data_IF_011533115109
#
_entry.id   IF_011533115109
#
_cell.length_a   1.000
_cell.length_b   1.000
_cell.length_c   1.000
_cell.angle_alpha   90.00
_cell.angle_beta   90.00
_cell.angle_gamma   90.00
#
_symmetry.space_group_name_H-M   'P 1'
#
loop_
_entity.id
_entity.type
_entity.pdbx_description
1 polymer ?
#
# COMPACT_ATOMS: atom_id res chain seq x y z
N UNK A 1 -25.27 13.16 11.74
CA UNK A 1 -23.90 13.29 11.88
C UNK A 1 -23.74 11.44 11.53
N UNK A 2 -23.44 11.31 10.17
CA UNK A 2 -22.64 10.24 10.06
C UNK A 2 -21.24 10.48 9.74
N UNK A 3 -20.17 10.25 10.83
CA UNK A 3 -18.55 10.92 10.33
C UNK A 3 -18.76 10.22 9.17
N UNK A 4 -18.66 10.66 7.83
CA UNK A 4 -17.76 10.13 6.80
C UNK A 4 -16.18 9.67 7.01
N UNK A 5 -16.24 8.28 7.91
CA UNK A 5 -15.02 8.32 7.58
C UNK A 5 -14.32 8.15 6.21
N UNK A 6 -14.05 8.78 5.87
CA UNK A 6 -13.05 8.72 4.33
C UNK A 6 -12.81 7.62 4.49
N UNK A 7 -12.96 7.16 3.40
CA UNK A 7 -12.81 5.69 2.75
C UNK A 7 -11.11 5.66 2.61
N UNK A 8 -10.49 6.75 3.07
CA UNK A 8 -8.85 7.03 3.67
C UNK A 8 -8.36 4.88 3.68
N UNK A 9 -8.87 4.20 4.64
CA UNK A 9 -8.30 2.92 4.75
C UNK A 9 -8.05 1.99 4.13
N UNK A 10 -9.01 1.92 2.52
CA UNK A 10 -8.48 0.34 1.55
C UNK A 10 -7.31 0.20 1.11
N UNK A 11 -7.18 1.73 0.39
CA UNK A 11 -5.63 1.38 -0.11
C UNK A 11 -4.46 2.03 0.28
N UNK A 12 -4.80 2.58 0.54
CA UNK A 12 -3.25 3.69 1.76
C UNK A 12 -2.11 2.88 2.03
N UNK A 13 -2.30 1.43 3.05
CA UNK A 13 -1.27 0.50 3.45
C UNK A 13 -0.40 -0.27 2.16
N UNK A 14 -1.04 -0.09 1.08
CA UNK A 14 -0.17 -0.26 -0.28
C UNK A 14 0.55 0.93 -1.35
N UNK A 15 -0.67 2.25 -1.00
CA UNK A 15 -0.09 3.24 -2.11
C UNK A 15 0.30 4.18 -1.35
N UNK A 16 0.76 4.75 -0.24
CA UNK A 16 1.31 5.79 0.36
C UNK A 16 0.79 5.72 1.54
N UNK A 17 2.32 5.80 2.31
CA UNK A 17 2.51 6.93 3.93
C UNK A 17 2.48 8.07 3.23
N UNK A 18 1.60 8.43 4.56
CA UNK A 18 1.19 9.92 4.39
C UNK A 18 2.84 10.67 4.33
N UNK A 19 3.17 10.25 3.27
CA UNK A 19 4.37 11.14 3.46
C UNK A 19 4.24 12.35 3.21
N UNK A 20 4.72 13.47 4.38
CA UNK A 20 4.93 14.91 4.10
C UNK A 20 5.57 14.91 3.01
N UNK A 21 5.61 16.35 2.04
CA UNK A 21 6.54 16.21 0.97
C UNK A 21 8.22 15.88 1.58
N UNK A 22 9.12 15.17 1.28
CA UNK A 22 10.11 14.73 1.62
C UNK A 22 10.98 14.80 2.36
N UNK A 23 11.59 14.91 4.11
CA UNK A 23 12.58 15.23 5.28
C UNK A 23 13.58 15.38 3.86
N UNK A 24 13.61 17.08 3.90
CA UNK A 24 15.08 17.92 3.31
C UNK A 24 15.89 18.11 4.47
N UNK A 25 17.28 16.97 4.32
CA UNK A 25 17.61 16.87 5.03
C UNK A 25 18.96 18.39 4.69
N UNK A 26 18.78 19.27 6.29
CA UNK A 26 19.16 20.90 5.66
C UNK A 26 20.54 20.65 5.75
N UNK A 27 20.95 20.48 4.26
CA UNK A 27 22.40 20.90 3.97
C UNK A 27 22.86 22.46 4.52
N UNK A 28 22.48 23.12 4.92
CA UNK A 28 22.28 24.73 5.74
C UNK A 28 22.08 25.02 7.10
N UNK A 29 22.73 25.85 7.76
CA UNK A 29 22.74 25.35 9.22
C UNK A 29 21.77 26.31 9.57
N UNK A 30 20.92 26.23 10.86
CA UNK A 30 19.49 26.91 11.40
C UNK A 30 19.39 27.95 10.90
N UNK A 31 20.60 29.02 11.69
CA UNK A 31 20.76 30.73 11.28
C UNK A 31 20.49 31.08 9.94
N UNK A 32 21.04 30.19 9.27
CA UNK A 32 20.97 30.80 7.36
C UNK A 32 20.13 30.18 6.97
N UNK A 33 19.40 29.45 7.32
CA UNK A 33 17.50 29.23 6.83
C UNK A 33 16.54 30.26 7.31
N UNK A 34 16.72 30.45 8.82
CA UNK A 34 16.65 31.84 9.46
C UNK A 34 16.42 32.78 8.43
N UNK A 35 17.94 32.94 7.99
CA UNK A 35 17.71 34.43 7.50
C UNK A 35 17.33 34.65 6.01
N UNK A 36 17.81 33.08 5.65
CA UNK A 36 16.59 32.80 3.83
C UNK A 36 15.52 33.21 4.44
N UNK A 37 14.66 32.41 5.08
CA UNK A 37 12.86 32.52 5.29
C UNK A 37 12.89 34.58 5.61
N UNK A 38 13.04 34.59 6.40
CA UNK A 38 13.20 35.82 6.87
C UNK A 38 13.62 37.09 5.19
N UNK A 39 14.44 36.70 4.78
CA UNK A 39 14.42 37.76 3.14
C UNK A 39 13.59 37.03 2.33
N UNK A 40 12.35 35.96 2.81
CA UNK A 40 11.05 36.03 1.78
C UNK A 40 11.34 35.06 0.74
N UNK A 41 12.42 34.09 1.01
CA UNK A 41 12.62 33.11 -0.21
C UNK A 41 11.55 32.07 0.63
N UNK A 42 10.90 31.82 -0.88
CA UNK A 42 9.74 31.00 -0.49
C UNK A 42 9.75 29.46 0.17
N UNK A 43 11.01 28.92 -0.39
CA UNK A 43 11.23 27.49 -0.33
C UNK A 43 12.42 27.31 1.16
N UNK A 44 13.11 28.73 1.20
CA UNK A 44 13.34 28.83 2.97
C UNK A 44 12.60 28.45 3.87
N UNK A 45 11.22 29.51 3.46
CA UNK A 45 10.22 29.69 4.54
C UNK A 45 9.45 28.23 4.57
N UNK A 46 9.54 27.28 3.38
CA UNK A 46 8.80 26.38 3.57
C UNK A 46 9.66 25.23 4.52
N UNK A 47 10.99 25.35 4.03
CA UNK A 47 11.78 24.17 4.52
C UNK A 47 11.91 24.60 6.30
N UNK A 48 11.91 26.05 7.08
CA UNK A 48 11.91 26.34 8.34
C UNK A 48 10.41 25.68 9.11
N UNK A 49 9.23 25.96 8.06
CA UNK A 49 7.84 25.71 8.61
C UNK A 49 8.19 24.19 8.90
N UNK A 50 8.73 23.30 7.96
CA UNK A 50 9.12 21.88 8.21
C UNK A 50 9.70 21.46 9.42
N UNK A 51 10.80 22.04 9.39
CA UNK A 51 11.65 22.33 10.89
C UNK A 51 10.66 22.67 12.05
N UNK A 52 9.94 23.32 11.93
CA UNK A 52 8.98 24.11 13.21
C UNK A 52 7.84 22.56 13.68
N UNK A 53 7.45 21.85 12.72
CA UNK A 53 6.61 20.93 12.36
C UNK A 53 7.17 19.98 13.37
N UNK A 54 8.33 19.39 12.66
CA UNK A 54 9.03 18.56 13.49
C UNK A 54 9.19 18.40 14.77
N UNK A 55 8.95 19.53 15.32
CA UNK A 55 9.24 19.79 16.70
C UNK A 55 7.86 19.80 17.73
N UNK A 56 7.13 19.65 16.78
CA UNK A 56 5.31 20.45 17.63
C UNK A 56 5.19 21.52 17.51
N UNK A 57 6.59 22.39 17.04
CA UNK A 57 5.56 23.80 17.08
C UNK A 57 4.99 24.39 15.73
N UNK A 58 3.76 23.72 15.76
CA UNK A 58 2.85 24.20 14.94
C UNK A 58 2.49 25.11 14.48
N UNK A 59 2.15 26.16 15.69
CA UNK A 59 1.63 27.57 15.30
C UNK A 59 3.34 28.17 14.47
N UNK A 60 4.26 28.09 14.73
CA UNK A 60 5.08 28.36 14.11
C UNK A 60 5.37 27.81 12.55
N UNK A 61 5.22 26.42 12.22
CA UNK A 61 5.27 25.76 10.87
C UNK A 61 3.68 26.21 10.47
N UNK A 62 2.72 27.02 10.95
CA UNK A 62 1.77 27.12 10.23
C UNK A 62 1.90 28.59 9.75
N UNK A 63 2.81 29.57 10.39
CA UNK A 63 3.26 31.04 9.68
C UNK A 63 4.02 30.64 8.61
N UNK A 64 4.76 29.76 9.17
CA UNK A 64 6.45 29.97 7.31
C UNK A 64 5.38 29.32 6.51
N UNK A 65 4.87 28.51 6.73
CA UNK A 65 3.80 28.05 5.36
C UNK A 65 3.03 28.77 5.01
N UNK A 66 2.03 29.61 5.81
CA UNK A 66 1.19 30.74 5.01
C UNK A 66 2.32 31.46 4.15
N UNK A 67 3.85 32.02 4.87
CA UNK A 67 4.02 33.14 4.17
C UNK A 67 4.41 32.57 2.98
N UNK A 68 5.45 31.26 2.93
CA UNK A 68 5.34 31.11 1.69
C UNK A 68 4.65 30.21 0.81
N UNK A 69 3.46 29.54 1.02
CA UNK A 69 1.97 29.06 0.47
C UNK A 69 1.40 30.33 -0.14
N UNK A 70 1.56 31.89 0.12
CA UNK A 70 1.18 33.24 0.15
C UNK A 70 1.95 33.36 -1.90
N UNK A 71 2.96 33.07 -1.53
CA UNK A 71 3.71 33.29 -3.00
C UNK A 71 4.01 32.37 -3.87
N UNK A 72 3.13 31.12 -4.00
CA UNK A 72 3.06 30.07 -4.72
C UNK A 72 3.20 28.91 -4.33
N UNK A 73 4.39 28.75 -3.55
CA UNK A 73 5.26 27.82 -3.58
C UNK A 73 4.23 26.44 -2.88
N UNK A 74 4.37 25.03 -3.86
CA UNK A 74 3.21 24.55 -3.59
C UNK A 74 3.07 23.48 -3.07
N UNK A 75 4.63 23.19 -2.47
CA UNK A 75 4.36 21.95 -1.75
C UNK A 75 4.05 22.20 -0.23
N UNK A 76 4.13 23.97 0.25
CA UNK A 76 3.53 24.84 1.44
C UNK A 76 2.25 24.55 1.02
N UNK A 77 1.54 25.01 0.40
CA UNK A 77 0.26 25.15 -0.22
C UNK A 77 -0.13 23.69 0.35
N UNK A 78 0.17 22.65 -0.62
CA UNK A 78 -0.16 20.76 -0.17
C UNK A 78 0.01 20.65 1.85
N UNK A 79 0.95 21.29 2.44
CA UNK A 79 1.21 20.95 3.72
C UNK A 79 0.36 21.69 4.32
N UNK A 80 -0.04 23.08 3.62
CA UNK A 80 -1.60 23.57 4.77
C UNK A 80 -2.11 22.93 4.49
N UNK A 81 -3.00 22.37 3.24
CA UNK A 81 -4.07 21.45 3.07
C UNK A 81 -4.36 20.61 3.94
N UNK A 82 -2.88 19.96 3.68
CA UNK A 82 -2.91 18.68 4.97
C UNK A 82 -3.14 18.93 6.53
N UNK A 83 -2.27 20.16 7.22
CA UNK A 83 -2.60 20.61 8.14
C UNK A 83 -4.06 20.81 8.90
N UNK A 84 -4.65 21.73 8.04
CA UNK A 84 -6.66 21.98 8.00
C UNK A 84 -7.37 20.44 7.83
N UNK A 85 -6.89 19.59 7.21
CA UNK A 85 -7.45 18.37 6.91
C UNK A 85 -7.06 17.47 8.05
N UNK A 86 -5.96 17.43 9.23
CA UNK A 86 -5.66 16.72 10.10
C UNK A 86 -5.72 17.48 11.36
N UNK A 87 -6.41 18.93 11.44
CA UNK A 87 -5.99 19.37 12.64
C UNK A 87 -4.81 19.85 13.78
N UNK A 88 -4.14 19.77 12.19
CA UNK A 88 -2.27 19.74 13.55
C UNK A 88 -2.02 20.96 13.32
N UNK A 89 -2.16 21.75 14.64
CA UNK A 89 -2.06 23.00 15.16
C UNK A 89 -2.61 24.27 14.31
N UNK A 90 -4.03 23.29 13.91
CA UNK A 90 -5.03 24.33 13.25
C UNK A 90 -6.28 23.53 13.75
N UNK A 91 -7.42 24.26 13.74
CA UNK A 91 -8.78 23.70 13.79
C UNK A 91 -9.08 23.22 12.65
N UNK A 92 -9.34 22.04 12.13
CA UNK A 92 -9.93 21.31 11.17
C UNK A 92 -10.90 22.12 10.47
N UNK A 93 -10.51 22.58 9.37
CA UNK A 93 -11.09 23.65 8.50
C UNK A 93 -11.06 23.11 6.88
N UNK A 94 -12.58 22.30 6.20
CA UNK A 94 -12.01 21.50 5.20
C UNK A 94 -12.22 22.62 3.83
N UNK A 95 -12.84 23.88 4.34
CA UNK A 95 -13.26 24.89 3.06
C UNK A 95 -11.37 25.44 3.40
N UNK A 96 -10.45 25.81 4.08
CA UNK A 96 -9.13 26.04 4.09
C UNK A 96 -8.60 24.67 3.51
N UNK A 97 -8.57 23.54 3.52
CA UNK A 97 -7.72 22.38 3.18
C UNK A 97 -8.46 22.52 1.66
N UNK A 98 -9.08 22.84 1.07
CA UNK A 98 -9.80 22.45 -0.38
C UNK A 98 -8.93 24.18 -0.98
N UNK A 99 -9.17 25.43 -0.33
CA UNK A 99 -8.81 26.55 -1.14
C UNK A 99 -7.19 26.63 -1.40
N UNK A 100 -6.13 25.49 -0.32
CA UNK A 100 -4.77 25.44 -0.50
C UNK A 100 -4.25 24.08 -1.61
N UNK A 101 -5.50 22.88 -1.40
CA UNK A 101 -5.80 22.01 -2.72
C UNK A 101 -5.31 22.25 -3.59
N UNK A 102 -6.56 22.98 -4.32
CA UNK A 102 -6.96 23.74 -5.17
C UNK A 102 -5.81 24.63 -6.21
N UNK A 103 -4.81 25.40 -4.77
CA UNK A 103 -4.03 26.58 -5.60
C UNK A 103 -3.17 25.37 -5.42
N UNK A 104 -2.52 24.43 -5.00
CA UNK A 104 -1.72 23.71 -5.52
C UNK A 104 -1.70 23.36 -6.90
N UNK A 105 -3.03 22.56 -6.73
CA UNK A 105 -3.22 21.73 -8.01
C UNK A 105 -3.41 23.20 -9.74
N UNK A 106 -4.24 23.93 -9.32
CA UNK A 106 -3.95 25.26 -10.23
C UNK A 106 -2.43 25.66 -10.69
N UNK A 107 -1.78 25.91 -9.75
CA UNK A 107 -0.50 26.12 -9.76
C UNK A 107 0.42 25.12 -10.62
N UNK A 108 -0.21 24.06 -10.78
CA UNK A 108 0.11 22.52 -11.72
C UNK A 108 0.88 21.70 -10.66
N UNK A 109 1.13 21.75 -9.38
CA UNK A 109 1.68 20.54 -9.06
C UNK A 109 1.06 19.23 -8.61
N UNK A 110 1.64 18.17 -9.05
CA UNK A 110 0.78 17.01 -9.94
C UNK A 110 0.53 16.18 -8.42
N UNK A 111 1.17 16.69 -7.11
CA UNK A 111 0.05 16.24 -5.81
C UNK A 111 -0.94 17.22 -5.81
N UNK A 112 -1.15 18.11 -5.94
CA UNK A 112 -2.40 18.94 -6.02
C UNK A 112 -3.41 18.24 -6.57
N UNK A 113 -3.04 18.34 -7.99
CA UNK A 113 -3.81 17.54 -8.87
C UNK A 113 -4.02 16.53 -8.80
N UNK A 114 -3.76 15.32 -8.28
CA UNK A 114 -3.97 13.99 -7.72
C UNK A 114 -4.99 14.30 -6.94
N UNK A 115 -4.57 15.00 -5.39
CA UNK A 115 -5.49 15.26 -4.48
C UNK A 115 -6.83 15.73 -4.96
N UNK A 116 -6.82 17.09 -5.50
CA UNK A 116 -8.42 17.55 -6.49
C UNK A 116 -8.95 16.29 -7.16
N UNK A 117 -8.01 15.55 -7.68
CA UNK A 117 -8.57 14.90 -8.69
C UNK A 117 -9.85 13.68 -7.47
N UNK A 118 -8.86 13.64 -6.80
CA UNK A 118 -10.01 12.54 -5.96
C UNK A 118 -11.23 13.38 -4.61
N UNK A 119 -10.83 14.59 -4.50
CA UNK A 119 -11.95 15.35 -3.49
C UNK A 119 -12.63 15.29 -4.69
N UNK A 120 -12.59 15.62 -6.40
CA UNK A 120 -13.76 16.49 -7.23
C UNK A 120 -14.34 14.92 -7.02
N UNK A 121 -13.91 13.89 -7.49
CA UNK A 121 -14.47 12.83 -7.69
C UNK A 121 -16.01 12.25 -6.81
N UNK A 122 -15.43 12.51 -5.44
CA UNK A 122 -16.27 11.96 -4.22
C UNK A 122 -16.73 13.23 -3.50
N UNK A 123 -16.87 14.93 -4.24
CA UNK A 123 -17.20 15.74 -3.60
C UNK A 123 -16.88 16.03 -2.38
N UNK A 124 -17.58 17.32 -1.68
CA UNK A 124 -16.74 17.52 0.04
C UNK A 124 -18.41 18.10 0.30
N UNK A 125 -19.40 17.81 1.03
CA UNK A 125 -20.65 18.52 1.43
C UNK A 125 -20.28 20.09 1.34
N UNK A 126 -21.48 20.54 0.72
CA UNK A 126 -21.63 22.20 0.59
C UNK A 126 -20.09 22.62 -0.02
N UNK A 127 -19.61 22.34 -0.29
CA UNK A 127 -18.03 22.63 -0.47
C UNK A 127 -17.22 22.42 -1.77
N UNK A 128 -17.72 21.12 -2.59
CA UNK A 128 -17.37 21.09 -4.06
C UNK A 128 -18.35 20.30 -4.40
N UNK A 129 -19.25 20.06 -5.36
CA UNK A 129 -19.79 19.03 -5.93
C UNK A 129 -18.73 18.22 -6.57
N UNK A 130 -19.48 16.99 -6.66
CA UNK A 130 -18.94 15.35 -7.66
C UNK A 130 -18.66 15.59 -8.69
N UNK A 131 -17.25 15.44 -9.37
CA UNK A 131 -17.54 15.55 -10.57
C UNK A 131 -16.85 14.68 -11.00
N UNK A 132 -16.94 13.65 -11.88
CA UNK A 132 -15.88 12.34 -12.52
C UNK A 132 -15.15 12.76 -13.40
N UNK A 133 -15.73 13.52 -14.34
CA UNK A 133 -15.05 13.96 -15.20
C UNK A 133 -13.70 14.89 -15.02
N UNK A 134 -14.30 15.66 -14.48
CA UNK A 134 -13.12 16.66 -13.96
C UNK A 134 -12.44 16.09 -12.94
N UNK A 135 -12.64 15.48 -12.32
CA UNK A 135 -11.67 14.35 -11.51
C UNK A 135 -10.48 13.79 -12.42
N UNK A 136 -11.29 12.85 -13.61
CA UNK A 136 -10.10 12.13 -14.34
C UNK A 136 -9.31 13.05 -15.42
N UNK A 137 -9.42 14.40 -15.53
CA UNK A 137 -8.89 15.66 -16.10
C UNK A 137 -7.92 15.85 -15.14
N UNK A 138 -8.17 15.86 -13.63
CA UNK A 138 -7.06 16.09 -12.99
C UNK A 138 -5.98 15.94 -12.86
N UNK A 139 -6.56 14.38 -12.28
CA UNK A 139 -5.45 13.51 -12.76
C UNK A 139 -4.60 12.69 -13.91
N UNK A 140 -5.28 12.75 -15.13
CA UNK A 140 -4.62 13.17 -16.70
C UNK A 140 -3.30 14.04 -16.73
N UNK A 141 -3.72 15.30 -15.97
CA UNK A 141 -2.82 16.68 -15.86
C UNK A 141 -1.50 15.72 -14.84
N UNK A 142 -1.97 14.77 -13.49
CA UNK A 142 -0.97 14.80 -13.43
C UNK A 142 0.19 14.02 -13.59
N UNK A 143 -0.47 13.13 -14.41
CA UNK A 143 0.06 11.74 -15.03
C UNK A 143 1.17 12.26 -15.89
N UNK A 144 0.49 13.35 -17.23
CA UNK A 144 1.34 13.55 -18.51
C UNK A 144 2.31 14.16 -17.77
N UNK A 145 2.45 14.80 -16.33
CA UNK A 145 3.62 15.37 -15.85
C UNK A 145 4.57 14.14 -15.35
N UNK A 146 4.59 12.65 -15.80
CA UNK A 146 4.58 11.80 -15.48
C UNK A 146 5.26 11.62 -13.97
N UNK A 147 4.15 11.43 -12.95
CA UNK A 147 3.59 11.75 -11.90
C UNK A 147 3.63 10.14 -11.52
N UNK A 148 4.42 9.38 -11.02
CA UNK A 148 4.38 7.66 -11.34
C UNK A 148 2.69 7.37 -10.30
N UNK A 149 2.78 8.36 -9.01
CA UNK A 149 1.34 7.51 -8.50
C UNK A 149 0.29 8.37 -9.18
N UNK A 150 0.41 9.39 -9.87
CA UNK A 150 -1.06 9.51 -10.65
C UNK A 150 -1.13 8.39 -11.99
N UNK A 151 -0.05 8.38 -12.34
CA UNK A 151 -0.35 7.39 -13.42
C UNK A 151 -0.69 6.37 -13.02
N UNK A 152 -0.47 5.40 -12.17
CA UNK A 152 -0.38 4.10 -11.67
C UNK A 152 -2.62 4.22 -11.03
N UNK A 153 -3.03 5.21 -10.44
CA UNK A 153 -3.95 5.58 -9.83
C UNK A 153 -5.20 5.90 -10.98
N UNK A 154 -4.20 6.48 -12.33
CA UNK A 154 -5.10 6.55 -13.57
C UNK A 154 -5.10 5.26 -13.93
N UNK A 155 -4.79 4.26 -14.32
CA UNK A 155 -4.47 3.43 -14.91
C UNK A 155 -5.35 2.15 -13.76
N UNK A 156 -5.79 2.63 -12.78
CA UNK A 156 -6.64 1.57 -11.62
C UNK A 156 -7.94 1.84 -12.05
N UNK A 157 -8.61 3.73 -12.03
CA UNK A 157 -9.48 4.16 -12.40
C UNK A 157 -9.97 3.88 -13.66
N UNK A 158 -9.26 3.88 -15.56
CA UNK A 158 -9.77 3.18 -16.22
C UNK A 158 -10.02 1.27 -16.20
N UNK A 159 -8.98 0.94 -15.30
CA UNK A 159 -9.28 -1.12 -15.13
C UNK A 159 -10.58 -0.86 -14.46
N UNK A 160 -11.13 -0.27 -13.70
CA UNK A 160 -12.32 -0.75 -12.73
C UNK A 160 -13.35 0.23 -12.98
N UNK A 161 -13.48 1.28 -14.24
CA UNK A 161 -14.16 2.51 -14.19
C UNK A 161 -14.77 3.02 -13.77
N UNK A 162 -13.66 3.72 -12.50
CA UNK A 162 -14.47 4.54 -11.21
C UNK A 162 -14.66 5.82 -11.68
N UNK A 163 -14.16 6.54 -12.11
CA UNK A 163 -14.29 7.71 -12.36
C UNK A 163 -15.04 7.93 -13.68
N UNK A 164 -14.56 7.24 -14.34
CA UNK A 164 -15.28 6.96 -16.13
C UNK A 164 -15.45 5.76 -16.47
N UNK A 165 -15.90 5.44 -18.17
CA UNK A 165 -16.09 4.24 -18.30
C UNK A 165 -15.20 3.28 -18.15
N UNK A 166 -14.89 1.68 -17.87
CA UNK A 166 -14.02 1.43 -17.94
C UNK A 166 -12.95 1.02 -19.20
N UNK A 167 -11.41 1.15 -19.30
CA UNK A 167 -11.19 1.57 -20.26
C UNK A 167 -9.56 0.83 -19.89
N UNK A 168 -9.88 -0.68 -20.23
CA UNK A 168 -8.67 -1.28 -19.86
C UNK A 168 -7.67 -1.57 -21.05
N UNK A 169 -7.77 -0.61 -22.30
CA UNK A 169 -6.58 -0.42 -22.95
C UNK A 169 -5.45 0.79 -22.71
N UNK A 170 -6.47 2.02 -22.25
CA UNK A 170 -5.95 3.12 -21.63
C UNK A 170 -4.75 2.52 -20.84
N UNK A 171 -5.62 1.85 -19.73
CA UNK A 171 -5.21 1.03 -18.12
C UNK A 171 -3.80 0.54 -18.66
N UNK A 172 -3.48 -0.44 -19.75
CA UNK A 172 -2.94 -1.57 -20.09
C UNK A 172 -1.28 -0.43 -20.49
N UNK A 173 -1.75 0.64 -21.20
CA UNK A 173 -0.94 1.53 -22.14
C UNK A 173 0.12 2.38 -20.72
N UNK A 174 -0.89 2.86 -19.81
CA UNK A 174 -0.12 3.49 -18.58
C UNK A 174 0.83 2.47 -17.95
N UNK A 175 0.30 1.10 -17.66
CA UNK A 175 1.11 -0.01 -17.08
C UNK A 175 2.65 -0.16 -17.77
N UNK A 176 2.60 -0.36 -19.42
CA UNK A 176 3.25 -0.77 -20.36
C UNK A 176 4.54 0.37 -20.14
N UNK A 177 3.98 2.08 -20.00
CA UNK A 177 4.64 3.05 -20.14
C UNK A 177 5.34 3.17 -18.59
N UNK A 178 4.87 2.57 -17.59
CA UNK A 178 5.72 2.96 -15.88
C UNK A 178 6.87 1.10 -16.44
N UNK A 179 6.04 0.20 -16.57
CA UNK A 179 7.22 -1.02 -17.00
C UNK A 179 8.14 -1.15 -17.07
N UNK A 180 8.21 -0.26 -18.28
CA UNK A 180 9.58 0.05 -19.30
C UNK A 180 10.54 0.61 -18.28
N UNK A 181 10.14 1.96 -17.75
CA UNK A 181 10.83 2.20 -16.63
C UNK A 181 11.22 1.39 -15.12
N UNK A 182 10.73 -0.03 -15.13
CA UNK A 182 11.35 -0.87 -14.12
C UNK A 182 10.05 -0.53 -12.78
N UNK A 183 8.98 0.35 -13.44
CA UNK A 183 8.55 0.28 -12.19
C UNK A 183 8.10 -0.97 -11.67
N UNK A 184 7.89 -1.52 -9.99
CA UNK A 184 7.86 -2.90 -9.76
C UNK A 184 6.20 -3.49 -9.45
N UNK A 185 5.50 -2.17 -9.32
CA UNK A 185 4.31 -2.30 -9.05
C UNK A 185 3.39 -2.59 -10.68
N UNK A 186 3.55 -1.84 -11.43
CA UNK A 186 2.69 -1.97 -13.05
C UNK A 186 3.46 -3.16 -13.81
N UNK A 187 4.90 -3.76 -13.68
CA UNK A 187 5.17 -4.86 -13.54
C UNK A 187 4.34 -6.61 -13.33
N UNK A 188 4.17 -6.06 -11.68
CA UNK A 188 3.53 -7.12 -11.18
C UNK A 188 1.84 -7.15 -11.29
N UNK A 189 1.63 -5.84 -12.02
CA UNK A 189 -0.04 -5.56 -12.34
C UNK A 189 -0.25 -6.36 -14.11
N UNK A 190 1.02 -6.39 -14.92
CA UNK A 190 1.01 -6.17 -16.40
C UNK A 190 1.21 -7.98 -16.13
N UNK A 191 2.12 -8.55 -14.89
CA UNK A 191 2.19 -10.34 -15.32
C UNK A 191 1.19 -10.54 -14.17
N UNK A 192 -0.09 -10.26 -13.54
CA UNK A 192 -1.55 -10.43 -13.08
C UNK A 192 -2.38 -10.38 -14.06
N UNK A 193 -2.20 -9.41 -14.80
CA UNK A 193 -3.26 -9.32 -16.27
C UNK A 193 -2.79 -10.48 -17.32
N UNK A 194 -1.73 -10.53 -17.65
CA UNK A 194 -1.67 -11.80 -18.34
C UNK A 194 -1.40 -13.38 -17.16
N UNK A 195 -1.80 -13.36 -16.08
CA UNK A 195 -1.93 -14.83 -15.49
C UNK A 195 -3.20 -14.89 -15.49
N UNK A 196 -4.39 -14.10 -15.55
CA UNK A 196 -5.72 -14.18 -15.51
C UNK A 196 -6.38 -13.75 -16.78
N UNK A 197 -5.37 -13.58 -17.85
CA UNK A 197 -5.96 -13.71 -19.05
C UNK A 197 -6.79 -12.11 -19.35
N UNK A 198 -6.97 -10.87 -18.84
CA UNK A 198 -7.78 -10.13 -18.32
C UNK A 198 -8.00 -9.62 -19.49
N UNK A 199 -7.34 -8.80 -20.84
CA UNK A 199 -7.41 -8.62 -21.68
C UNK A 199 -7.29 -9.25 -23.40
N UNK A 200 -6.78 -10.56 -22.92
CA UNK A 200 -6.23 -11.39 -23.63
C UNK A 200 -6.83 -12.78 -23.15
N UNK A 201 -6.06 -13.98 -23.72
CA UNK A 201 -6.36 -15.64 -23.37
C UNK A 201 -4.90 -15.65 -22.28
N UNK A 202 -5.08 -16.20 -21.18
CA UNK A 202 -4.40 -16.63 -19.98
C UNK A 202 -2.92 -17.02 -20.54
N UNK A 203 -2.30 -16.00 -20.42
CA UNK A 203 -0.38 -16.05 -20.75
C UNK A 203 0.51 -16.27 -19.68
N UNK A 204 0.83 -17.67 -18.83
CA UNK A 204 1.44 -17.64 -17.64
C UNK A 204 3.18 -17.22 -17.94
N UNK A 205 3.69 -17.62 -19.08
CA UNK A 205 5.41 -17.40 -19.61
C UNK A 205 5.48 -15.64 -19.87
N UNK A 206 4.35 -14.89 -19.96
CA UNK A 206 4.24 -13.71 -19.88
C UNK A 206 4.29 -13.02 -18.48
N UNK A 207 3.34 -13.74 -17.65
CA UNK A 207 3.13 -13.08 -16.72
C UNK A 207 4.61 -13.71 -15.81
N UNK A 208 5.05 -14.50 -15.74
CA UNK A 208 6.29 -15.13 -15.55
C UNK A 208 7.61 -14.31 -15.76
N UNK A 209 7.65 -14.23 -17.09
CA UNK A 209 8.46 -12.74 -17.25
C UNK A 209 8.41 -11.40 -16.91
N UNK A 210 7.39 -10.92 -16.56
CA UNK A 210 6.88 -9.30 -15.81
C UNK A 210 7.06 -10.02 -14.14
N UNK A 211 6.96 -11.11 -13.44
CA UNK A 211 7.03 -11.56 -12.26
C UNK A 211 8.03 -11.70 -12.10
N UNK A 212 9.28 -11.83 -12.71
CA UNK A 212 10.76 -12.09 -12.78
C UNK A 212 11.23 -10.98 -12.55
N UNK A 213 10.98 -9.86 -13.27
CA UNK A 213 11.39 -8.06 -13.41
C UNK A 213 10.75 -7.56 -12.26
N UNK A 214 9.49 -7.85 -11.58
CA UNK A 214 9.28 -7.16 -10.76
C UNK A 214 9.80 -7.39 -9.49
N UNK A 215 9.82 -9.11 -9.04
CA UNK A 215 10.66 -9.55 -8.05
C UNK A 215 12.02 -9.57 -7.74
N UNK A 216 13.09 -9.88 -8.95
CA UNK A 216 14.44 -8.91 -8.92
C UNK A 216 14.30 -7.05 -8.72
N UNK A 217 13.23 -6.45 -8.46
CA UNK A 217 13.48 -5.14 -7.76
C UNK A 217 12.96 -5.46 -6.34
N UNK A 218 12.83 -6.46 -5.90
CA UNK A 218 12.38 -6.59 -4.68
C UNK A 218 10.89 -6.71 -4.32
N UNK A 219 9.53 -6.46 -5.19
CA UNK A 219 8.99 -6.43 -4.80
C UNK A 219 7.80 -7.53 -4.41
N UNK A 220 7.64 -7.72 -2.81
CA UNK A 220 7.24 -8.97 -2.58
C UNK A 220 6.20 -9.67 -2.69
N UNK A 221 4.92 -9.37 -3.63
CA UNK A 221 3.94 -10.04 -3.91
C UNK A 221 4.44 -10.26 -5.50
N UNK A 222 5.27 -10.01 -6.33
CA UNK A 222 5.87 -10.42 -7.46
C UNK A 222 6.52 -11.57 -7.02
N UNK A 223 7.30 -11.40 -6.00
CA UNK A 223 8.21 -12.81 -4.84
C UNK A 223 7.69 -13.71 -4.99
N UNK A 224 6.05 -13.20 -3.97
CA UNK A 224 5.22 -14.55 -4.13
C UNK A 224 4.70 -15.31 -5.43
N UNK A 225 4.05 -14.30 -6.22
CA UNK A 225 3.80 -14.52 -7.42
C UNK A 225 4.33 -15.92 -8.21
N UNK A 226 6.03 -15.26 -8.32
CA UNK A 226 6.64 -15.95 -9.18
C UNK A 226 7.29 -17.04 -8.45
N UNK A 227 7.05 -17.41 -6.92
CA UNK A 227 7.74 -18.59 -6.58
C UNK A 227 6.06 -19.47 -6.45
N UNK A 228 5.25 -19.26 -6.98
CA UNK A 228 3.72 -20.03 -7.11
C UNK A 228 3.93 -20.59 -8.80
N UNK A 229 4.40 -19.47 -9.67
CA UNK A 229 4.44 -20.31 -10.54
C UNK A 229 5.56 -21.10 -11.20
N UNK A 230 7.06 -21.25 -10.03
CA UNK A 230 7.72 -22.13 -10.20
C UNK A 230 7.21 -23.69 -9.38
N UNK A 231 6.56 -23.09 -8.68
CA UNK A 231 6.16 -24.27 -7.34
C UNK A 231 4.49 -24.99 -8.60
N UNK A 232 3.90 -24.76 -9.42
CA UNK A 232 3.03 -25.17 -9.93
C UNK A 232 3.70 -25.69 -12.05
N UNK A 233 4.77 -25.20 -11.98
CA UNK A 233 5.02 -25.02 -13.42
C UNK A 233 4.12 -24.47 -14.08
N UNK A 234 3.90 -23.39 -14.20
CA UNK A 234 2.43 -22.65 -14.72
C UNK A 234 3.76 -21.83 -15.78
N UNK A 235 3.97 -21.49 -16.72
CA UNK A 235 4.80 -20.56 -17.95
C UNK A 235 6.58 -20.57 -17.47
N UNK A 236 6.45 -21.47 -17.03
CA UNK A 236 7.68 -22.26 -16.62
C UNK A 236 8.38 -23.44 -15.93
N UNK A 237 8.97 -23.98 -16.52
CA UNK A 237 9.40 -25.73 -15.75
C UNK A 237 9.26 -25.60 -13.97
N UNK A 238 8.69 -26.75 -13.74
CA UNK A 238 8.96 -26.45 -12.20
C UNK A 238 9.72 -26.86 -11.25
N UNK A 239 10.10 -25.50 -10.71
CA UNK A 239 11.27 -25.91 -9.74
C UNK A 239 11.02 -25.58 -8.14
N UNK A 240 11.09 -26.38 -7.51
CA UNK A 240 10.83 -26.57 -6.01
C UNK A 240 11.77 -25.56 -5.39
N UNK A 241 12.61 -25.53 -5.51
CA UNK A 241 14.29 -24.47 -4.46
C UNK A 241 13.99 -23.08 -5.16
N UNK A 242 13.53 -23.14 -6.32
CA UNK A 242 13.64 -21.63 -6.93
C UNK A 242 12.06 -21.10 -6.35
N UNK A 243 11.08 -22.07 -6.56
CA UNK A 243 9.92 -21.32 -5.15
C UNK A 243 9.91 -21.26 -3.96
N UNK A 244 10.97 -22.11 -3.37
CA UNK A 244 11.38 -21.56 -1.79
C UNK A 244 11.65 -20.59 -2.11
N UNK A 245 12.67 -19.91 -2.22
CA UNK A 245 14.20 -19.04 -2.61
C UNK A 245 13.21 -17.76 -2.48
N UNK A 246 12.02 -18.22 -3.24
CA UNK A 246 11.71 -16.44 -3.92
C UNK A 246 10.08 -16.32 -2.84
N UNK A 247 9.47 -17.44 -2.51
CA UNK A 247 8.81 -17.25 -1.53
C UNK A 247 9.21 -17.26 -0.20
N UNK A 248 10.10 -17.47 0.41
CA UNK A 248 11.17 -16.99 1.57
C UNK A 248 10.99 -15.67 1.47
N UNK A 249 11.82 -15.36 0.59
CA UNK A 249 12.30 -13.96 0.63
C UNK A 249 11.14 -12.84 0.64
N UNK A 250 9.68 -13.25 0.26
CA UNK A 250 8.25 -12.47 0.06
C UNK A 250 8.00 -12.48 1.61
N UNK A 251 8.55 -13.89 1.99
CA UNK A 251 7.86 -14.22 3.56
C UNK A 251 8.47 -13.05 4.25
N UNK A 252 10.09 -13.21 4.45
CA UNK A 252 11.11 -12.52 5.10
C UNK A 252 10.63 -10.58 5.07
N UNK A 253 10.36 -9.99 3.76
CA UNK A 253 9.43 -9.24 3.70
C UNK A 253 8.21 -9.00 4.17
N UNK A 254 7.65 -9.53 5.01
CA UNK A 254 6.48 -9.44 5.98
C UNK A 254 4.88 -9.78 5.04
N UNK A 255 5.45 -10.84 3.70
CA UNK A 255 3.92 -10.81 3.14
C UNK A 255 3.71 -12.67 3.46
N UNK A 256 2.35 -11.52 3.74
CA UNK A 256 1.41 -13.23 4.35
C UNK A 256 1.12 -14.08 3.35
N UNK A 257 0.75 -13.94 2.25
CA UNK A 257 0.13 -15.39 1.29
C UNK A 257 1.76 -16.07 1.24
N UNK A 258 3.03 -15.09 1.04
CA UNK A 258 4.11 -16.06 0.95
C UNK A 258 4.55 -16.70 2.12
N UNK A 259 4.38 -16.28 3.45
CA UNK A 259 4.66 -16.85 4.58
C UNK A 259 3.47 -18.34 4.84
N UNK A 260 2.28 -18.25 4.31
CA UNK A 260 1.70 -19.67 4.49
C UNK A 260 2.05 -20.25 3.37
N UNK A 261 2.29 -19.90 2.11
CA UNK A 261 2.80 -20.44 1.15
C UNK A 261 4.02 -21.42 1.17
N UNK A 262 5.27 -20.98 2.06
CA UNK A 262 6.44 -21.70 2.41
C UNK A 262 6.35 -22.46 3.36
N UNK A 263 5.53 -22.00 4.22
CA UNK A 263 4.83 -22.93 5.36
C UNK A 263 4.06 -24.01 4.96
N UNK A 264 3.67 -24.36 3.70
CA UNK A 264 2.75 -25.60 3.47
C UNK A 264 3.74 -26.33 2.60
N UNK A 265 4.88 -25.68 1.93
CA UNK A 265 5.77 -26.18 1.38
C UNK A 265 7.02 -27.10 2.29
N UNK A 266 7.13 -27.14 3.72
CA UNK A 266 7.68 -27.23 4.55
C UNK A 266 6.74 -28.31 4.98
N UNK A 267 5.12 -27.63 5.49
CA UNK A 267 4.52 -28.89 6.04
C UNK A 267 4.14 -30.27 5.21
N UNK A 268 4.13 -29.97 4.01
CA UNK A 268 3.78 -31.19 3.15
C UNK A 268 5.19 -32.01 2.30
N UNK A 269 6.83 -31.61 2.80
CA UNK A 269 7.45 -31.39 1.63
C UNK A 269 7.61 -31.95 0.05
N UNK A 270 7.17 -31.02 0.13
CA UNK A 270 6.87 -30.81 -1.57
C UNK A 270 8.43 -30.32 -2.00
N UNK A 271 8.60 -31.61 -2.79
CA UNK A 271 10.07 -31.54 -3.80
C UNK A 271 11.13 -31.28 -2.46
N UNK A 272 11.18 -31.24 -0.93
CA UNK A 272 12.09 -31.31 0.12
C UNK A 272 11.65 -32.22 0.91
N UNK A 273 12.56 -32.43 2.07
CA UNK A 273 12.11 -33.20 3.05
C UNK A 273 11.31 -32.06 4.04
N UNK A 274 10.29 -32.85 4.83
CA UNK A 274 8.75 -32.02 5.09
C UNK A 274 9.74 -31.53 6.52
N UNK A 275 9.53 -30.43 6.93
CA UNK A 275 9.88 -29.93 8.22
C UNK A 275 8.81 -29.41 9.02
N UNK A 276 8.20 -29.87 10.04
CA UNK A 276 7.39 -29.30 10.80
C UNK A 276 7.20 -27.98 11.84
N UNK A 277 8.75 -27.80 11.98
CA UNK A 277 9.39 -26.76 12.80
C UNK A 277 9.23 -25.82 12.18
N UNK A 278 9.98 -25.69 10.81
CA UNK A 278 9.92 -24.77 10.22
C UNK A 278 8.36 -24.09 9.29
N UNK A 279 7.59 -25.24 9.00
CA UNK A 279 6.37 -24.84 8.53
C UNK A 279 5.53 -23.94 9.90
N UNK A 280 5.73 -24.44 11.00
CA UNK A 280 5.03 -23.66 12.38
C UNK A 280 5.43 -22.42 11.96
N UNK A 281 6.69 -22.38 12.63
CA UNK A 281 7.42 -21.03 12.37
C UNK A 281 6.50 -20.17 11.63
N UNK A 282 6.71 -20.24 10.28
CA UNK A 282 6.19 -19.62 9.42
C UNK A 282 4.61 -19.62 9.12
N UNK A 283 3.69 -20.38 9.84
CA UNK A 283 2.23 -20.10 9.93
C UNK A 283 2.03 -19.74 11.03
N UNK A 284 2.99 -19.50 12.08
CA UNK A 284 2.72 -18.39 13.51
C UNK A 284 3.26 -16.98 13.13
N UNK A 285 4.07 -17.16 12.24
CA UNK A 285 4.36 -15.67 11.61
C UNK A 285 2.96 -14.53 10.90
N UNK A 286 2.48 -16.01 9.87
CA UNK A 286 1.24 -15.22 8.89
C UNK A 286 -0.32 -15.55 9.99
N UNK A 287 -0.28 -16.17 11.12
CA UNK A 287 -1.32 -16.07 12.36
C UNK A 287 -1.10 -14.88 12.92
N UNK A 288 -0.05 -14.01 13.17
CA UNK A 288 0.26 -12.84 13.94
C UNK A 288 -0.15 -11.55 12.99
N UNK A 289 -0.14 -12.16 11.79
CA UNK A 289 -0.78 -11.48 10.41
C UNK A 289 -2.00 -11.38 10.46
N UNK A 290 -3.05 -12.29 10.74
CA UNK A 290 -4.51 -11.64 10.75
C UNK A 290 -4.67 -12.97 9.60
N UNK A 291 -3.78 -13.63 9.29
CA UNK A 291 -3.87 -14.49 8.44
C UNK A 291 -4.85 -16.04 8.97
N UNK A 292 -6.38 -16.00 8.24
CA UNK A 292 -7.30 -17.10 8.85
C UNK A 292 -6.82 -18.09 8.71
N UNK A 293 -6.33 -19.13 7.71
CA UNK A 293 -6.10 -20.33 7.53
C UNK A 293 -4.56 -20.76 8.19
N UNK A 294 -3.64 -19.48 8.27
CA UNK A 294 -2.51 -19.18 9.46
C UNK A 294 -3.10 -19.41 10.58
N UNK A 295 -3.60 -18.81 11.17
CA UNK A 295 -4.38 -18.53 12.64
C UNK A 295 -4.74 -20.32 12.87
N UNK A 296 -5.70 -21.11 11.84
CA UNK A 296 -6.18 -22.20 11.96
C UNK A 296 -4.77 -23.36 12.37
N UNK A 297 -3.76 -23.27 11.31
CA UNK A 297 -2.27 -23.80 11.38
C UNK A 297 -1.94 -24.04 12.64
N UNK A 298 -1.48 -22.41 13.23
CA UNK A 298 -0.92 -22.05 14.29
C UNK A 298 -1.23 -22.95 15.23
N UNK A 299 -3.14 -23.15 15.61
CA UNK A 299 -3.42 -23.51 16.59
C UNK A 299 -3.31 -25.03 16.78
N UNK A 300 -3.26 -26.02 15.35
CA UNK A 300 -2.56 -26.99 14.65
C UNK A 300 -1.48 -27.34 15.44
N UNK A 301 -0.62 -26.35 15.31
CA UNK A 301 1.43 -26.52 15.79
C UNK A 301 1.29 -26.56 17.12
N UNK A 302 0.65 -26.13 17.89
CA UNK A 302 0.52 -25.72 19.66
C UNK A 302 -0.33 -26.96 19.96
N UNK A 303 -1.06 -27.56 19.52
CA UNK A 303 -2.06 -28.56 19.74
C UNK A 303 -1.50 -29.74 19.58
N UNK A 304 -0.42 -30.08 18.48
CA UNK A 304 0.14 -31.39 18.53
C UNK A 304 1.81 -31.22 18.78
N UNK A 305 2.13 -30.01 19.24
CA UNK A 305 3.43 -29.55 19.24
C UNK A 305 4.50 -29.62 18.11
N UNK A 306 3.87 -29.29 17.22
CA UNK A 306 5.05 -29.67 16.08
C UNK A 306 6.04 -28.38 15.65
N UNK A 307 7.18 -29.01 16.43
CA UNK A 307 7.99 -27.93 16.72
C UNK A 307 8.19 -26.72 17.41
N UNK A 308 6.62 -26.23 18.06
CA UNK A 308 6.57 -25.96 19.40
C UNK A 308 6.18 -26.60 20.44
N UNK A 309 6.42 -26.21 21.97
CA UNK A 309 6.01 -27.18 23.17
C UNK A 309 4.70 -27.25 22.53
N UNK A 310 3.94 -28.43 23.13
CA UNK A 310 2.17 -28.60 22.87
C UNK A 310 1.69 -27.38 24.06
N UNK A 311 0.43 -27.15 23.87
CA UNK A 311 -0.18 -26.00 24.56
C UNK A 311 -2.15 -25.67 24.42
N UNK A 312 -2.46 -26.28 24.52
CA UNK A 312 -3.80 -26.43 24.63
C UNK A 312 -4.24 -24.68 24.64
N UNK A 313 -4.19 -24.51 25.37
CA UNK A 313 -4.44 -22.64 26.03
C UNK A 313 -4.00 -22.00 24.55
N UNK A 314 -3.15 -22.22 24.17
CA UNK A 314 -2.50 -21.12 22.99
C UNK A 314 -3.35 -21.87 21.57
N UNK A 315 -3.27 -23.12 21.55
CA UNK A 315 -4.10 -23.85 20.74
C UNK A 315 -5.69 -23.57 20.35
N UNK A 316 -6.25 -23.31 21.51
CA UNK A 316 -7.81 -22.66 21.66
C UNK A 316 -7.72 -21.26 21.52
N UNK A 317 -6.80 -20.48 22.15
CA UNK A 317 -6.82 -19.12 21.43
C UNK A 317 -6.41 -18.69 19.66
N UNK A 318 -5.56 -19.93 19.42
CA UNK A 318 -5.53 -19.54 17.97
C UNK A 318 -6.56 -19.86 17.09
N UNK A 319 -7.35 -20.81 17.25
CA UNK A 319 -8.74 -21.76 16.84
C UNK A 319 -9.51 -20.79 17.00
N UNK A 320 -10.06 -19.96 18.41
CA UNK A 320 -11.09 -18.85 18.45
C UNK A 320 -10.85 -17.56 17.71
N UNK A 321 -9.74 -17.06 17.12
CA UNK A 321 -9.49 -15.91 16.35
C UNK A 321 -9.88 -16.52 15.40
N UNK A 322 -9.45 -17.62 14.53
CA UNK A 322 -9.98 -18.29 13.27
C UNK A 322 -11.58 -18.58 13.09
N UNK A 323 -12.08 -18.81 14.11
CA UNK A 323 -13.75 -18.80 14.02
C UNK A 323 -14.27 -17.96 14.31
N UNK A 324 -13.61 -16.96 14.64
CA UNK A 324 -14.47 -15.37 15.11
C UNK A 324 -14.10 -14.95 13.67
N UNK A 325 -13.77 -15.47 13.01
CA UNK A 325 -13.79 -15.26 11.16
C UNK A 325 -14.34 -16.28 10.51
N UNK A 326 -15.06 -16.90 10.65
CA UNK A 326 -16.20 -18.13 10.15
C UNK A 326 -15.06 -19.49 9.80
N UNK A 327 -14.29 -19.63 10.03
CA UNK A 327 -13.35 -20.66 9.96
C UNK A 327 -13.70 -22.23 10.51
N UNK A 328 -14.50 -22.37 9.64
CA UNK A 328 -15.23 -23.64 10.57
C UNK A 328 -14.58 -25.06 10.97
N UNK A 329 -13.63 -25.25 10.33
CA UNK A 329 -12.69 -26.43 11.25
C UNK A 329 -12.08 -25.76 12.32
N UNK A 330 -11.86 -24.41 12.86
CA UNK A 330 -11.44 -24.07 13.79
C UNK A 330 -12.69 -24.03 14.55
N UNK A 331 -14.27 -23.79 13.93
CA UNK A 331 -14.71 -23.68 15.19
C UNK A 331 -15.13 -25.23 16.03
N UNK A 332 -15.22 -26.17 15.19
CA UNK A 332 -15.16 -27.80 15.36
C UNK A 332 -13.91 -27.93 16.36
N UNK A 333 -12.60 -27.13 16.23
CA UNK A 333 -11.53 -27.55 17.01
C UNK A 333 -11.35 -26.75 18.67
N UNK A 334 -12.44 -25.70 18.65
CA UNK A 334 -12.23 -24.79 19.78
C UNK A 334 -13.49 -25.62 20.72
N UNK A 335 -14.68 -26.52 20.10
CA UNK A 335 -15.40 -27.07 20.98
C UNK A 335 -15.04 -28.18 21.35
N UNK A 336 -14.32 -28.94 20.35
CA UNK A 336 -13.54 -29.96 21.43
C UNK A 336 -12.88 -29.85 21.84
N UNK A 337 -12.14 -28.70 22.51
CA UNK A 337 -10.85 -28.24 23.57
C UNK A 337 -11.18 -27.69 24.64
N UNK A 338 -12.75 -27.16 24.40
CA UNK A 338 -13.30 -26.08 25.42
C UNK A 338 -14.08 -27.91 26.48
N UNK A 339 -14.75 -28.31 25.59
CA UNK A 339 -15.29 -29.51 26.04
C UNK A 339 -14.52 -30.85 26.77
N UNK A 340 -12.87 -30.73 26.49
CA UNK A 340 -11.69 -31.29 27.19
C UNK A 340 -11.03 -30.80 28.37
N UNK A 341 -11.62 -29.46 28.83
CA UNK A 341 -10.84 -28.41 29.91
C UNK A 341 -12.49 -28.72 30.59
N UNK A 342 -13.41 -29.22 30.82
CA UNK A 342 -14.25 -29.17 31.64
C UNK A 342 -14.27 -30.75 32.37
#
# INVERSE_FOLDING_TARGET
MKKVFLLFFIFINVFFSPAFAEEATPLINEKTLIALAEQGQAEAQFNLGMFYQSHHQFDQALHWYLLSANQGFTKAQINLGLMYQQGAGVKLDEKQMLHWMSRAAENGDPIGQMNMAEYTLYGLDNLLEKNPEKAEQWLEKAAEQHFQPAMLTLAYWYEEGKAVTKDPQKAQKIYLALAEKNHPQALYLLGYQAAVGMYDKVNYPLAFQYFTRAAELGFSPAQNSLGMLYLTGQGTPKNTQSAIKWLTQAAEQGEVSAQFNVALIYARGDGIKANQAKACHWFIKAAQQNSVDAQYAAGACYQYGMGVEADDKKALRWYQLAAAKGHERAEKKVLILENQQQ
#
